data_IF_683957707727
#
_entry.id   IF_683957707727
#
_cell.length_a   1.000
_cell.length_b   1.000
_cell.length_c   1.000
_cell.angle_alpha   90.00
_cell.angle_beta   90.00
_cell.angle_gamma   90.00
#
_symmetry.space_group_name_H-M   'P 1'
#
loop_
_entity.id
_entity.type
_entity.pdbx_description
1 polymer ?
#
# COMPACT_ATOMS: atom_id res chain seq x y z
N UNK A 1 17.80 -23.23 1.04
CA UNK A 1 17.52 -21.89 1.51
C UNK A 1 18.64 -20.90 0.98
N UNK A 2 19.71 -21.00 1.66
CA UNK A 2 20.78 -20.23 1.14
C UNK A 2 21.10 -19.57 0.07
N UNK A 3 21.29 -20.61 -1.17
CA UNK A 3 21.09 -20.20 -2.72
C UNK A 3 19.94 -19.43 -2.85
N UNK A 4 19.19 -19.19 -2.20
CA UNK A 4 17.85 -18.69 -3.10
C UNK A 4 18.22 -17.28 -2.08
N UNK A 5 18.80 -17.15 -1.02
CA UNK A 5 19.13 -15.90 -0.36
C UNK A 5 20.49 -15.10 -1.03
N UNK A 6 21.15 -15.82 -1.44
CA UNK A 6 22.66 -15.47 -1.99
C UNK A 6 21.78 -14.68 -3.83
N UNK A 7 21.15 -15.45 -4.37
CA UNK A 7 20.66 -15.00 -5.63
C UNK A 7 19.47 -13.68 -5.29
N UNK A 8 18.97 -13.81 -4.11
CA UNK A 8 18.02 -12.48 -4.29
C UNK A 8 18.89 -11.00 -3.72
N UNK A 9 20.11 -11.29 -2.75
CA UNK A 9 20.85 -10.22 -2.25
C UNK A 9 21.47 -10.14 -3.55
N UNK A 10 22.19 -11.14 -4.68
CA UNK A 10 22.97 -10.43 -5.90
C UNK A 10 21.64 -9.55 -6.90
N UNK A 11 20.91 -10.15 -7.17
CA UNK A 11 19.84 -9.37 -7.28
C UNK A 11 19.58 -7.73 -7.17
N UNK A 12 19.39 -7.83 -5.58
CA UNK A 12 19.54 -6.49 -5.20
C UNK A 12 20.54 -5.27 -5.41
N UNK A 13 21.43 -5.96 -5.70
CA UNK A 13 22.68 -5.34 -5.43
C UNK A 13 23.08 -5.03 -7.45
N UNK A 14 22.61 -6.06 -8.08
CA UNK A 14 22.87 -5.09 -9.33
C UNK A 14 21.54 -4.28 -9.83
N UNK A 15 20.49 -3.94 -9.15
CA UNK A 15 19.73 -3.20 -9.15
C UNK A 15 20.12 -1.42 -8.45
N UNK A 16 20.55 -1.82 -7.28
CA UNK A 16 21.50 -0.78 -6.70
C UNK A 16 22.59 -0.07 -7.33
N UNK A 17 23.18 -0.74 -7.99
CA UNK A 17 24.67 -0.60 -8.60
C UNK A 17 23.83 0.18 -10.19
N UNK A 18 23.14 -0.37 -10.59
CA UNK A 18 22.79 0.07 -11.96
C UNK A 18 21.72 1.59 -11.87
N UNK A 19 21.28 1.51 -10.70
CA UNK A 19 20.50 2.86 -10.34
C UNK A 19 21.13 3.82 -9.75
N UNK A 20 22.78 3.51 -9.07
CA UNK A 20 23.60 4.31 -8.90
C UNK A 20 24.40 5.45 -10.25
N UNK A 21 24.41 4.02 -11.39
CA UNK A 21 25.42 4.23 -12.36
C UNK A 21 24.67 5.04 -13.39
N UNK A 22 22.97 5.33 -13.14
CA UNK A 22 22.18 5.99 -13.87
C UNK A 22 22.62 7.49 -13.19
N UNK A 23 22.83 7.66 -11.95
CA UNK A 23 23.32 9.46 -11.99
C UNK A 23 24.40 9.85 -12.78
N UNK A 24 25.45 9.22 -13.22
CA UNK A 24 26.63 9.42 -14.29
C UNK A 24 26.00 9.45 -15.70
N UNK A 25 25.30 9.08 -16.34
CA UNK A 25 24.97 8.62 -17.33
C UNK A 25 24.13 10.29 -17.93
N UNK A 26 24.99 10.83 -19.09
CA UNK A 26 24.38 12.07 -20.27
C UNK A 26 23.77 10.91 -21.29
N UNK A 27 22.06 11.38 -21.74
CA UNK A 27 21.51 12.17 -20.82
C UNK A 27 21.20 11.63 -19.61
N UNK A 28 20.51 12.47 -18.77
CA UNK A 28 20.16 11.78 -17.59
C UNK A 28 18.93 10.68 -17.85
N UNK A 29 19.04 10.14 -17.11
CA UNK A 29 17.91 8.67 -17.30
C UNK A 29 16.60 9.55 -16.92
N UNK A 30 15.74 8.52 -17.67
CA UNK A 30 14.29 8.95 -17.09
C UNK A 30 13.45 9.34 -15.89
N UNK A 31 13.02 9.39 -15.28
CA UNK A 31 12.08 9.59 -13.87
C UNK A 31 11.35 7.49 -14.23
N UNK A 32 10.81 7.40 -15.08
CA UNK A 32 10.73 6.33 -15.45
C UNK A 32 11.49 5.04 -15.36
N UNK A 33 12.93 5.38 -15.68
CA UNK A 33 13.94 4.41 -15.15
C UNK A 33 14.02 4.08 -13.80
N UNK A 34 14.17 5.06 -12.69
CA UNK A 34 14.28 4.74 -11.86
C UNK A 34 12.79 4.09 -10.96
N UNK A 35 11.78 4.78 -11.55
CA UNK A 35 10.97 4.10 -11.05
C UNK A 35 10.74 2.39 -11.10
N UNK A 36 11.12 2.08 -12.28
CA UNK A 36 10.83 0.52 -12.68
C UNK A 36 12.08 0.10 -11.74
N UNK A 37 13.49 0.37 -11.06
CA UNK A 37 14.07 -0.14 -10.26
C UNK A 37 13.65 0.04 -9.29
N UNK A 38 12.90 1.29 -8.78
CA UNK A 38 12.41 1.11 -7.37
C UNK A 38 11.01 0.34 -7.53
N UNK A 39 10.30 0.12 -8.03
CA UNK A 39 8.91 -1.11 -8.49
C UNK A 39 9.47 -2.39 -8.33
N UNK A 40 11.04 -2.82 -8.98
CA UNK A 40 11.47 -4.18 -8.91
C UNK A 40 12.12 -4.70 -7.44
N UNK A 41 12.76 -3.37 -6.79
CA UNK A 41 13.17 -3.58 -5.46
C UNK A 41 11.84 -3.85 -4.45
N UNK A 42 10.76 -2.94 -4.74
CA UNK A 42 9.51 -3.25 -3.73
C UNK A 42 9.22 -4.68 -3.65
N UNK A 43 9.07 -5.45 -5.18
CA UNK A 43 8.20 -6.53 -5.51
C UNK A 43 9.21 -7.47 -4.83
N UNK A 44 10.46 -7.34 -4.54
CA UNK A 44 11.76 -8.03 -3.35
C UNK A 44 11.58 -8.13 -2.20
N UNK A 45 10.74 -7.14 -1.61
CA UNK A 45 10.68 -6.51 -0.68
C UNK A 45 11.84 -5.98 -0.05
N UNK A 46 12.95 -4.97 -0.77
CA UNK A 46 13.75 -4.47 -0.25
C UNK A 46 13.20 -2.68 0.32
N UNK A 47 12.31 -2.83 0.85
CA UNK A 47 11.77 -1.40 1.05
C UNK A 47 12.59 -0.42 1.83
N UNK A 48 13.82 -0.55 2.63
CA UNK A 48 14.41 -0.04 3.01
C UNK A 48 15.61 0.59 2.20
N UNK A 49 15.73 -0.38 1.26
CA UNK A 49 16.57 -0.06 -0.03
C UNK A 49 16.00 1.11 -0.62
N UNK A 50 14.91 1.08 -1.18
CA UNK A 50 13.70 2.13 -2.08
C UNK A 50 13.95 3.52 -1.07
N UNK A 51 13.65 3.26 -0.17
CA UNK A 51 14.19 4.53 0.88
C UNK A 51 15.25 5.52 0.73
N UNK A 52 15.96 4.46 0.91
CA UNK A 52 17.65 5.04 0.88
C UNK A 52 18.00 5.98 -0.56
N UNK A 53 17.13 4.80 -1.20
CA UNK A 53 17.55 5.16 -3.61
C UNK A 53 16.97 6.61 -3.34
N UNK A 54 15.67 6.89 -3.03
CA UNK A 54 14.82 8.11 -3.12
C UNK A 54 15.26 8.58 -2.42
N UNK A 55 16.19 8.73 -1.33
CA UNK A 55 16.40 10.13 -0.57
C UNK A 55 17.85 10.96 -1.74
N UNK A 56 18.83 9.78 -2.45
CA UNK A 56 19.78 10.01 -3.36
C UNK A 56 19.54 10.58 -4.19
N UNK A 57 17.86 10.21 -4.87
CA UNK A 57 16.99 10.99 -5.82
C UNK A 57 16.86 12.28 -5.85
N UNK A 58 16.10 13.03 -4.26
CA UNK A 58 15.78 13.88 -3.98
C UNK A 58 17.11 14.51 -3.65
N UNK A 59 18.16 14.59 -2.96
CA UNK A 59 19.82 15.02 -3.03
C UNK A 59 20.38 15.36 -4.48
N UNK A 60 20.02 14.44 -5.43
CA UNK A 60 20.43 14.76 -6.75
C UNK A 60 19.31 15.76 -7.80
N UNK A 61 18.45 16.19 -7.19
CA UNK A 61 17.36 17.08 -7.44
C UNK A 61 16.50 16.28 -8.81
N UNK A 62 16.35 15.43 -8.48
CA UNK A 62 15.30 14.71 -9.45
C UNK A 62 14.01 14.70 -8.33
N UNK A 63 13.14 15.20 -8.85
CA UNK A 63 11.58 15.10 -8.21
C UNK A 63 11.48 14.01 -8.62
N UNK A 64 10.18 13.61 -7.61
CA UNK A 64 9.33 12.30 -7.83
C UNK A 64 8.16 12.64 -8.23
N UNK A 65 7.44 12.00 -9.07
CA UNK A 65 6.28 12.18 -9.21
C UNK A 65 5.07 10.99 -8.96
N UNK A 66 4.13 11.09 -9.35
CA UNK A 66 3.16 10.09 -8.30
C UNK A 66 3.66 8.52 -8.59
N UNK A 67 4.36 7.88 -9.41
CA UNK A 67 3.95 6.76 -9.02
C UNK A 67 5.25 6.41 -8.26
N UNK A 68 6.56 7.40 -8.19
CA UNK A 68 7.00 7.01 -6.61
C UNK A 68 6.71 7.45 -5.58
N UNK A 69 5.94 8.50 -5.69
CA UNK A 69 5.30 8.73 -4.20
C UNK A 69 4.30 7.46 -3.90
N UNK A 70 3.59 6.54 -4.49
CA UNK A 70 2.66 5.85 -4.54
C UNK A 70 3.60 4.48 -4.47
N UNK A 71 5.17 4.40 -4.96
CA UNK A 71 5.73 3.31 -4.39
C UNK A 71 6.29 3.56 -2.96
N UNK A 72 6.42 5.09 -2.45
CA UNK A 72 7.15 5.07 -1.31
C UNK A 72 6.06 4.88 -0.13
N UNK A 73 4.75 5.31 -0.32
CA UNK A 73 3.52 4.90 -0.10
C UNK A 73 3.27 3.54 0.77
N UNK A 74 4.03 2.33 -0.20
CA UNK A 74 3.44 1.41 -0.32
C UNK A 74 5.06 0.64 0.41
N UNK A 75 6.04 1.11 0.15
CA UNK A 75 7.20 0.86 1.29
C UNK A 75 7.10 1.42 2.64
N UNK A 76 6.48 2.56 3.47
CA UNK A 76 6.18 3.36 4.65
C UNK A 76 5.25 2.12 5.42
N UNK A 77 3.79 1.88 4.42
CA UNK A 77 2.81 1.20 5.04
C UNK A 77 3.35 -0.68 5.21
N UNK A 78 4.41 -1.19 4.05
CA UNK A 78 5.02 -2.66 4.51
C UNK A 78 5.90 -2.58 6.03
N UNK A 79 6.46 -1.35 6.08
CA UNK A 79 7.63 -0.91 7.78
C UNK A 79 6.20 -0.51 8.61
N UNK A 80 5.45 -0.41 8.43
CA UNK A 80 4.54 -0.05 9.35
C UNK A 80 4.74 1.43 10.12
N UNK A 81 5.59 2.55 9.06
CA UNK A 81 5.52 3.82 9.37
C UNK A 81 4.56 4.67 8.35
N UNK A 82 3.57 4.22 9.29
CA UNK A 82 2.26 5.05 8.70
C UNK A 82 2.30 6.18 8.52
N UNK A 83 3.24 7.22 9.80
CA UNK A 83 3.07 8.55 9.75
C UNK A 83 3.61 9.48 8.86
N UNK A 84 4.96 8.28 7.94
CA UNK A 84 5.25 8.88 6.43
C UNK A 84 4.88 8.87 5.37
N UNK A 85 3.88 7.15 5.50
CA UNK A 85 2.91 6.89 4.23
C UNK A 85 1.67 8.24 4.16
N UNK A 86 1.46 8.57 5.49
CA UNK A 86 0.43 9.60 5.01
C UNK A 86 0.91 11.53 4.90
N UNK A 87 2.33 11.42 5.53
CA UNK A 87 3.25 12.51 5.13
C UNK A 87 3.30 12.75 3.27
N UNK A 88 4.02 11.79 2.80
CA UNK A 88 3.74 11.21 1.50
C UNK A 88 2.91 11.38 0.36
N UNK A 89 1.13 10.76 1.26
CA UNK A 89 0.19 11.21 0.35
C UNK A 89 -0.15 12.38 0.94
N UNK A 90 -0.05 13.62 1.70
CA UNK A 90 -0.10 15.02 2.14
C UNK A 90 0.45 15.46 0.68
N UNK A 91 2.21 15.56 0.48
CA UNK A 91 2.81 15.78 -1.02
C UNK A 91 2.53 15.56 -1.77
N UNK A 92 1.73 14.59 -2.16
CA UNK A 92 0.76 14.33 -3.29
C UNK A 92 -0.52 15.31 -3.81
N UNK A 93 -1.08 15.34 -2.37
CA UNK A 93 -2.16 16.40 -2.21
C UNK A 93 -1.37 18.15 -2.60
N UNK A 94 -0.83 18.76 -1.96
CA UNK A 94 -0.08 19.79 -1.99
C UNK A 94 0.54 19.76 -3.38
N UNK A 95 1.07 19.02 -4.13
CA UNK A 95 1.64 18.88 -5.55
C UNK A 95 0.53 19.26 -6.60
N UNK A 96 -1.17 19.15 -5.90
CA UNK A 96 -2.05 18.79 -6.65
C UNK A 96 -2.09 18.08 -7.31
N UNK A 97 -1.70 16.14 -7.49
CA UNK A 97 -1.96 15.28 -7.86
C UNK A 97 -3.29 14.65 -7.23
N UNK A 98 -4.14 14.04 -8.56
CA UNK A 98 -4.93 13.36 -8.11
C UNK A 98 -5.01 11.87 -7.29
N UNK A 99 -5.04 11.34 -6.30
CA UNK A 99 -4.71 10.36 -5.63
C UNK A 99 -5.65 9.03 -6.15
N UNK A 100 -5.54 8.12 -6.93
CA UNK A 100 -5.99 7.17 -7.47
C UNK A 100 -6.49 6.08 -6.49
N UNK A 101 -7.22 4.72 -6.47
CA UNK A 101 -7.78 4.04 -5.56
C UNK A 101 -6.79 3.08 -5.26
N UNK A 102 -5.51 2.58 -6.29
CA UNK A 102 -4.36 2.24 -5.77
C UNK A 102 -3.92 2.74 -4.35
N UNK A 103 -3.35 4.11 -4.57
CA UNK A 103 -2.80 4.84 -3.77
C UNK A 103 -3.44 5.03 -2.06
N UNK A 104 -4.98 4.60 -2.36
CA UNK A 104 -5.69 5.27 -0.86
C UNK A 104 -5.90 3.50 0.00
N UNK A 105 -6.24 2.42 -1.52
CA UNK A 105 -5.57 1.16 -0.60
C UNK A 105 -4.59 0.84 -0.42
N UNK A 106 -3.41 1.26 -0.50
CA UNK A 106 -2.01 0.95 -0.31
C UNK A 106 -2.16 1.74 1.13
N UNK A 107 -2.55 3.37 1.72
CA UNK A 107 -2.73 3.49 2.76
C UNK A 107 -3.17 2.73 3.80
N UNK A 108 -5.16 2.51 3.73
CA UNK A 108 -5.46 1.47 4.07
C UNK A 108 -5.08 0.30 4.34
N UNK A 109 -4.72 -0.29 3.22
CA UNK A 109 -3.85 -1.29 3.98
C UNK A 109 -2.49 -2.00 5.14
N UNK A 110 -1.45 -0.13 4.88
CA UNK A 110 -1.03 -0.38 5.78
C UNK A 110 -1.25 -0.10 7.18
N UNK A 111 -2.96 0.68 7.73
CA UNK A 111 -2.94 0.98 8.79
C UNK A 111 -3.58 -0.63 9.42
N UNK A 112 -4.41 -1.57 8.42
CA UNK A 112 -4.83 -2.79 8.67
C UNK A 112 -3.48 -3.58 9.14
N UNK A 113 -2.47 -4.04 8.90
CA UNK A 113 -1.60 -4.75 8.10
C UNK A 113 -0.78 -4.25 9.99
N UNK A 114 -0.97 -3.03 10.56
CA UNK A 114 -0.65 -2.41 12.11
C UNK A 114 -1.76 -2.92 13.07
N UNK A 115 -2.64 -3.09 12.53
CA UNK A 115 -3.64 -3.24 13.43
C UNK A 115 -4.67 -2.16 13.66
N UNK A 116 -4.13 -1.18 13.10
CA UNK A 116 -4.73 0.32 13.41
C UNK A 116 -6.48 0.43 12.55
N UNK A 117 -7.14 -0.44 12.83
CA UNK A 117 -8.54 -0.79 11.65
C UNK A 117 -9.21 0.84 12.24
N UNK A 118 -9.45 0.94 13.26
CA UNK A 118 -10.71 2.05 13.30
C UNK A 118 -9.61 3.46 12.56
N UNK A 119 -8.86 3.52 12.27
CA UNK A 119 -7.61 4.91 11.42
C UNK A 119 -7.90 4.10 10.20
N UNK A 120 -8.04 3.13 10.14
CA UNK A 120 -8.96 3.09 8.68
C UNK A 120 -9.82 2.81 8.21
N UNK A 121 -10.58 2.63 8.93
CA UNK A 121 -12.23 3.00 8.78
C UNK A 121 -12.29 4.76 8.60
N UNK A 122 -11.38 5.23 9.65
CA UNK A 122 -11.83 6.93 9.77
C UNK A 122 -11.13 7.50 8.45
N UNK A 123 -10.33 6.89 7.74
CA UNK A 123 -9.28 7.34 6.46
C UNK A 123 -10.62 7.04 5.34
N UNK A 124 -11.24 6.02 5.59
CA UNK A 124 -12.03 5.77 4.51
C UNK A 124 -13.33 6.56 4.57
N UNK A 125 -13.55 6.69 5.77
CA UNK A 125 -14.82 8.04 5.83
C UNK A 125 -14.72 9.02 5.22
N UNK A 126 -13.61 9.76 5.71
CA UNK A 126 -13.01 11.28 5.27
C UNK A 126 -12.57 10.84 3.27
N UNK A 127 -12.11 9.74 2.71
CA UNK A 127 -11.97 10.29 1.26
C UNK A 127 -13.08 9.44 0.68
N UNK A 128 -14.15 8.95 1.04
CA UNK A 128 -15.59 8.82 0.65
C UNK A 128 -16.05 10.18 0.87
N UNK A 129 -16.22 10.78 1.93
CA UNK A 129 -16.85 12.49 1.87
C UNK A 129 -16.15 13.26 1.18
N UNK A 130 -14.66 13.35 0.46
CA UNK A 130 -14.13 13.86 -0.46
C UNK A 130 -14.50 13.34 -1.63
N UNK A 131 -15.45 12.29 -2.22
CA UNK A 131 -15.82 12.30 -3.75
C UNK A 131 -14.87 11.28 -4.18
N UNK A 132 -13.58 11.05 -3.28
CA UNK A 132 -12.57 9.79 -3.58
C UNK A 132 -13.50 8.04 -4.18
N UNK A 133 -13.09 7.75 -4.78
CA UNK A 133 -13.49 6.44 -5.03
C UNK A 133 -12.92 5.29 -5.15
N UNK A 134 -13.24 4.28 -4.03
CA UNK A 134 -12.47 3.24 -3.50
C UNK A 134 -13.17 1.70 -4.35
N UNK A 135 -12.19 1.02 -4.55
CA UNK A 135 -12.71 0.14 -5.18
C UNK A 135 -12.73 -1.46 -4.77
N UNK A 136 -13.04 -2.45 -5.44
CA UNK A 136 -13.19 -3.71 -4.86
C UNK A 136 -12.10 -3.80 -3.89
N UNK A 137 -10.66 -3.71 -4.24
CA UNK A 137 -9.62 -3.92 -3.53
C UNK A 137 -9.69 -3.25 -1.72
N UNK A 138 -10.08 -1.86 -2.20
CA UNK A 138 -9.77 -1.16 -0.74
C UNK A 138 -11.16 -1.85 0.37
N UNK A 139 -12.60 -1.97 -0.49
CA UNK A 139 -13.59 -2.63 0.58
C UNK A 139 -12.84 -3.84 1.13
N UNK A 140 -12.17 -4.79 0.50
CA UNK A 140 -12.00 -6.15 0.96
C UNK A 140 -11.01 -6.57 1.84
N UNK A 141 -9.83 -5.22 1.76
CA UNK A 141 -9.02 -4.70 2.42
C UNK A 141 -9.78 -4.84 4.07
N UNK A 142 -10.57 -3.69 4.30
CA UNK A 142 -11.41 -3.42 5.29
C UNK A 142 -12.01 -4.11 5.95
N UNK A 143 -12.90 -5.22 5.27
CA UNK A 143 -13.78 -5.72 5.58
C UNK A 143 -12.73 -7.18 6.08
N UNK A 144 -11.69 -7.62 5.44
CA UNK A 144 -10.89 -8.82 5.92
C UNK A 144 -10.02 -7.87 7.41
N UNK A 145 -9.64 -6.72 7.49
CA UNK A 145 -9.02 -6.27 8.72
C UNK A 145 -10.09 -6.21 9.91
N UNK A 146 -11.28 -5.89 9.65
CA UNK A 146 -12.27 -6.13 10.34
C UNK A 146 -12.49 -7.32 10.82
N UNK A 147 -12.61 -8.36 10.23
CA UNK A 147 -12.67 -9.75 10.48
C UNK A 147 -11.76 -10.44 11.42
N UNK A 148 -10.22 -9.83 10.80
CA UNK A 148 -9.05 -10.26 11.38
C UNK A 148 -9.04 -9.81 12.91
N UNK A 149 -9.33 -9.00 13.28
CA UNK A 149 -9.52 -8.08 15.00
C UNK A 149 -11.03 -8.58 15.68
N UNK A 150 -11.78 -9.50 15.16
CA UNK A 150 -12.81 -9.70 15.50
C UNK A 150 -14.58 -9.07 15.72
N UNK A 151 -13.95 -7.73 14.82
CA UNK A 151 -15.15 -6.73 14.20
C UNK A 151 -16.22 -7.39 13.24
N UNK A 152 -16.73 -8.71 13.62
CA UNK A 152 -17.60 -8.81 12.40
C UNK A 152 -18.51 -8.32 12.16
N UNK A 153 -19.14 -8.03 13.33
CA UNK A 153 -20.50 -7.50 12.69
C UNK A 153 -20.19 -5.80 11.99
N UNK A 154 -19.06 -5.54 12.31
CA UNK A 154 -18.60 -4.27 11.41
C UNK A 154 -18.50 -4.59 10.09
N UNK A 155 -17.58 -5.85 10.15
CA UNK A 155 -17.16 -6.31 8.25
C UNK A 155 -18.88 -6.34 7.85
N UNK A 156 -19.66 -7.01 8.25
CA UNK A 156 -20.86 -7.41 8.00
C UNK A 156 -21.52 -6.00 7.52
N UNK A 157 -21.79 -5.11 8.30
CA UNK A 157 -22.20 -3.53 8.04
C UNK A 157 -21.71 -2.61 6.58
N UNK A 158 -20.50 -3.33 6.92
CA UNK A 158 -19.23 -2.41 5.47
C UNK A 158 -19.65 -2.82 4.23
N UNK A 159 -19.99 -4.29 4.35
CA UNK A 159 -20.44 -5.01 3.32
C UNK A 159 -21.60 -4.86 2.64
N UNK A 160 -22.44 -4.56 3.56
CA UNK A 160 -24.04 -4.37 3.13
C UNK A 160 -23.80 -2.98 2.70
N UNK A 161 -23.59 -2.10 2.92
CA UNK A 161 -23.30 -0.27 2.24
C UNK A 161 -22.96 0.20 1.48
N UNK A 162 -22.14 -1.18 0.93
CA UNK A 162 -21.22 -1.14 -0.36
C UNK A 162 -22.20 -1.34 -1.31
N UNK A 163 -22.40 -0.15 -2.22
CA UNK A 163 -23.52 0.50 -3.78
C UNK A 163 -22.78 -0.98 -4.34
N UNK A 164 -23.15 -2.08 -4.45
CA UNK A 164 -23.03 -2.73 -5.48
C UNK A 164 -23.52 -2.22 -7.23
N UNK A 165 -23.40 -1.12 -7.62
CA UNK A 165 -23.61 -0.83 -8.99
C UNK A 165 -21.99 0.01 -8.90
N UNK A 166 -21.83 0.59 -7.86
CA UNK A 166 -20.20 1.50 -7.80
C UNK A 166 -19.13 0.70 -7.82
N UNK A 167 -19.50 -0.58 -7.08
CA UNK A 167 -18.26 -1.64 -6.73
C UNK A 167 -18.74 -2.52 -7.03
N UNK A 168 -18.54 -3.37 -7.48
CA UNK A 168 -18.50 -4.83 -7.56
C UNK A 168 -18.05 -5.81 -6.43
N UNK A 169 -18.80 -5.96 -5.62
CA UNK A 169 -18.39 -7.24 -4.47
C UNK A 169 -17.92 -8.34 -5.26
N UNK A 170 -16.94 -8.95 -4.27
CA UNK A 170 -16.22 -10.84 -4.94
C UNK A 170 -17.26 -11.45 -3.95
N UNK A 171 -16.93 -13.09 -4.08
CA UNK A 171 -16.84 -14.15 -3.35
C UNK A 171 -16.46 -13.84 -2.21
N UNK A 172 -14.98 -13.74 -2.23
CA UNK A 172 -13.84 -13.63 -1.29
C UNK A 172 -14.42 -13.02 -0.02
N UNK A 173 -14.75 -11.57 -0.22
CA UNK A 173 -15.12 -10.46 1.05
C UNK A 173 -16.69 -11.13 1.59
N UNK A 174 -17.43 -11.59 0.80
CA UNK A 174 -18.91 -12.83 1.41
C UNK A 174 -17.90 -13.75 2.27
N UNK A 175 -17.36 -14.87 1.45
CA UNK A 175 -16.57 -15.81 2.70
C UNK A 175 -15.93 -15.64 3.53
N UNK A 176 -15.07 -14.51 3.67
CA UNK A 176 -13.91 -13.62 4.81
C UNK A 176 -15.22 -13.20 5.82
N UNK A 177 -16.25 -12.64 5.50
CA UNK A 177 -17.38 -12.56 6.65
C UNK A 177 -17.69 -13.58 7.54
N UNK A 178 -17.98 -14.92 6.65
CA UNK A 178 -19.00 -15.89 6.72
C UNK A 178 -17.96 -17.01 7.90
N UNK A 179 -16.31 -16.89 7.27
CA UNK A 179 -15.82 -17.58 8.01
C UNK A 179 -15.44 -16.71 9.25
N UNK A 180 -15.78 -15.38 9.05
CA UNK A 180 -15.30 -14.68 10.48
C UNK A 180 -16.45 -15.28 11.45
N UNK A 181 -17.61 -15.14 10.76
CA UNK A 181 -18.63 -15.26 11.86
C UNK A 181 -18.92 -17.18 12.75
N UNK A 182 -18.48 -17.62 11.49
CA UNK A 182 -18.46 -19.44 12.03
C UNK A 182 -16.92 -19.36 13.31
N UNK A 183 -15.90 -18.22 13.33
CA UNK A 183 -15.02 -18.79 14.35
C UNK A 183 -15.61 -17.88 15.65
N UNK A 184 -16.25 -16.67 15.83
CA UNK A 184 -16.48 -16.26 16.87
C UNK A 184 -17.48 -16.87 17.16
N UNK A 185 -18.61 -17.64 17.12
CA UNK A 185 -19.52 -18.63 17.51
C UNK A 185 -18.79 -19.45 18.61
N UNK A 186 -17.49 -20.32 17.55
CA UNK A 186 -16.78 -21.27 18.36
C UNK A 186 -16.14 -20.99 19.53
N UNK A 187 -15.50 -19.38 19.73
CA UNK A 187 -15.29 -18.99 20.44
C UNK A 187 -16.40 -18.45 21.28
N UNK A 188 -17.49 -18.66 21.53
CA UNK A 188 -19.19 -18.27 22.39
C UNK A 188 -19.03 -19.27 22.71
N UNK A 189 -18.87 -20.38 22.95
CA UNK A 189 -19.36 -21.72 22.87
C UNK A 189 -18.38 -22.41 24.12
N UNK A 190 -16.81 -21.71 24.19
CA UNK A 190 -15.99 -22.62 24.88
C UNK A 190 -16.12 -21.72 26.51
#
# INVERSE_FOLDING_TARGET
>A
MLYSQLHHQQDKDNLVSSFNHSFHQNPTPSIFHFGKILGSLVKSNHYYTVVSLHRQMELNEIASNLVISNILINCFSQLGLNSLSFSVFAKILKKGYEPNAITLTTLIKGLCLKGEIHKALHFHDKVVAQRFQLDQVSYGTLINGLCKVGETRAALQLLRRVDGKLVQLDVVMYNTVIDSMCKDKLVDHA
#
